data_IF_352796175429
#
_entry.id   IF_352796175429
#
_cell.length_a   1.000
_cell.length_b   1.000
_cell.length_c   1.000
_cell.angle_alpha   90.00
_cell.angle_beta   90.00
_cell.angle_gamma   90.00
#
_symmetry.space_group_name_H-M   'P 1'
#
loop_
_entity.id
_entity.type
_entity.pdbx_description
1 polymer ?
#
# COMPACT_ATOMS: atom_id res chain seq x y z
N UNK A 1 48.70 -27.20 -18.85
CA UNK A 1 47.69 -26.44 -18.97
C UNK A 1 47.31 -25.10 -18.01
N UNK A 2 48.61 -25.37 -17.31
CA UNK A 2 48.50 -23.98 -16.19
C UNK A 2 49.32 -23.05 -16.47
N UNK A 3 50.85 -22.80 -17.24
CA UNK A 3 51.15 -21.69 -17.96
C UNK A 3 50.67 -20.77 -18.88
N UNK A 4 49.71 -21.26 -19.78
CA UNK A 4 49.18 -19.88 -20.86
C UNK A 4 47.74 -19.20 -19.60
N UNK A 5 47.58 -19.89 -18.70
CA UNK A 5 46.56 -18.73 -18.04
C UNK A 5 47.26 -17.61 -17.10
N UNK A 6 48.80 -18.56 -16.70
CA UNK A 6 49.69 -17.32 -15.88
C UNK A 6 50.06 -16.53 -16.54
N UNK A 7 50.66 -16.51 -18.04
CA UNK A 7 51.12 -15.87 -18.96
C UNK A 7 50.34 -14.87 -19.40
N UNK A 8 49.06 -15.14 -19.65
CA UNK A 8 47.80 -14.31 -20.28
C UNK A 8 47.42 -13.76 -19.01
N UNK A 9 47.73 -13.65 -17.42
CA UNK A 9 47.30 -12.83 -16.80
C UNK A 9 48.15 -11.64 -16.57
N UNK A 10 49.55 -12.46 -16.54
CA UNK A 10 50.98 -10.87 -16.72
C UNK A 10 50.64 -10.17 -18.30
N UNK A 11 49.93 -10.34 -19.40
CA UNK A 11 49.91 -9.62 -20.15
C UNK A 11 48.96 -8.68 -19.91
N UNK A 12 47.71 -8.96 -18.91
CA UNK A 12 46.77 -7.96 -18.98
C UNK A 12 47.14 -7.08 -17.87
N UNK A 13 47.99 -7.78 -16.59
CA UNK A 13 48.42 -6.95 -15.80
C UNK A 13 49.42 -5.98 -16.70
N UNK A 14 50.20 -6.30 -17.26
CA UNK A 14 50.99 -5.37 -17.95
C UNK A 14 50.29 -4.03 -18.91
N UNK A 15 49.03 -4.34 -19.66
CA UNK A 15 47.92 -3.44 -20.15
C UNK A 15 47.79 -2.47 -19.21
N UNK A 16 47.34 -3.19 -17.96
CA UNK A 16 46.62 -2.53 -16.84
C UNK A 16 47.77 -1.70 -16.25
N UNK A 17 48.90 -2.03 -16.10
CA UNK A 17 50.19 -0.77 -15.61
C UNK A 17 50.37 0.04 -16.20
N UNK A 18 50.27 -0.03 -18.06
CA UNK A 18 50.30 0.84 -18.94
C UNK A 18 49.16 1.74 -19.12
N UNK A 19 48.30 1.75 -17.95
CA UNK A 19 47.05 2.76 -17.78
C UNK A 19 45.45 1.99 -18.85
N UNK A 20 45.53 0.82 -19.18
CA UNK A 20 44.90 0.49 -20.01
C UNK A 20 43.51 -0.49 -19.24
N UNK A 21 42.18 0.48 -18.90
CA UNK A 21 41.28 0.25 -17.74
C UNK A 21 40.79 -1.01 -18.15
N UNK A 22 40.01 -1.13 -19.17
CA UNK A 22 39.42 -2.21 -19.79
C UNK A 22 40.01 -3.44 -19.35
N UNK A 23 41.63 -3.36 -19.02
CA UNK A 23 42.16 -5.19 -18.88
C UNK A 23 41.76 -6.31 -18.13
N UNK A 24 40.90 -5.71 -16.86
CA UNK A 24 40.24 -6.31 -15.90
C UNK A 24 38.94 -6.67 -16.47
N UNK A 25 38.01 -6.53 -17.57
CA UNK A 25 37.03 -6.54 -18.09
C UNK A 25 36.20 -8.06 -17.87
N UNK A 26 35.39 -8.56 -17.01
CA UNK A 26 35.14 -10.09 -16.83
C UNK A 26 34.35 -11.08 -18.21
N UNK A 27 33.37 -9.58 -18.16
CA UNK A 27 33.06 -9.72 -19.59
C UNK A 27 33.16 -10.00 -20.82
N UNK A 28 34.19 -9.24 -21.18
CA UNK A 28 34.81 -9.62 -22.79
C UNK A 28 35.59 -10.66 -23.22
N UNK A 29 36.11 -11.61 -23.86
CA UNK A 29 36.30 -12.79 -24.63
C UNK A 29 38.05 -12.27 -24.61
N UNK A 30 38.59 -13.01 -24.09
CA UNK A 30 40.30 -12.50 -23.99
C UNK A 30 41.05 -11.95 -25.10
N UNK A 31 40.85 -12.50 -26.93
CA UNK A 31 40.89 -12.08 -27.57
C UNK A 31 40.82 -10.59 -28.19
N UNK A 32 39.61 -9.95 -27.66
CA UNK A 32 39.14 -8.82 -27.70
C UNK A 32 39.91 -7.74 -26.79
N UNK A 33 39.85 -8.22 -26.06
CA UNK A 33 40.73 -7.54 -24.36
C UNK A 33 42.17 -7.14 -25.33
N UNK A 34 42.63 -8.14 -25.65
CA UNK A 34 44.19 -7.72 -26.60
C UNK A 34 44.17 -7.21 -27.66
N UNK A 35 42.93 -7.34 -28.48
CA UNK A 35 42.93 -6.93 -29.60
C UNK A 35 42.65 -4.79 -29.30
N UNK A 36 41.86 -4.92 -28.41
CA UNK A 36 41.47 -3.36 -27.68
C UNK A 36 42.61 -2.61 -27.07
N UNK A 37 43.57 -3.85 -26.13
CA UNK A 37 44.78 -3.41 -25.54
C UNK A 37 45.88 -2.32 -26.43
N UNK A 38 45.63 -3.57 -27.41
CA UNK A 38 46.81 -3.14 -28.67
C UNK A 38 46.59 -1.71 -29.18
N UNK A 39 45.64 -1.90 -29.55
CA UNK A 39 44.48 -0.70 -30.26
C UNK A 39 45.55 0.37 -29.05
N UNK A 40 44.58 0.77 -28.32
CA UNK A 40 45.19 1.59 -27.05
C UNK A 40 46.46 1.78 -27.13
N UNK A 41 47.22 0.74 -27.28
CA UNK A 41 48.71 1.48 -27.29
C UNK A 41 49.59 2.00 -28.28
N UNK A 42 48.45 1.71 -29.90
CA UNK A 42 48.73 1.98 -31.08
C UNK A 42 48.72 3.98 -31.02
N UNK A 43 47.45 3.59 -30.39
CA UNK A 43 46.89 4.72 -30.69
C UNK A 43 47.65 6.20 -29.43
N UNK A 44 47.94 5.21 -28.77
CA UNK A 44 48.70 6.78 -27.76
C UNK A 44 50.79 6.71 -28.04
N UNK A 45 51.17 5.83 -29.36
CA UNK A 45 52.31 6.07 -29.65
C UNK A 45 52.17 6.65 -30.86
N UNK A 46 51.33 6.54 -31.92
CA UNK A 46 50.48 7.17 -32.88
C UNK A 46 49.43 8.00 -32.90
N UNK A 47 49.51 9.04 -33.21
CA UNK A 47 48.41 9.57 -33.82
C UNK A 47 47.34 9.92 -34.69
N UNK A 48 47.46 8.21 -35.19
CA UNK A 48 46.77 8.02 -36.14
C UNK A 48 45.28 7.28 -36.03
N UNK A 49 44.22 7.96 -36.22
CA UNK A 49 43.34 7.20 -36.12
C UNK A 49 42.74 5.99 -36.92
N UNK A 50 42.96 4.57 -36.13
CA UNK A 50 42.25 3.82 -37.03
C UNK A 50 41.03 2.67 -37.09
N UNK A 51 40.07 2.77 -37.77
CA UNK A 51 38.53 2.06 -37.71
C UNK A 51 38.31 0.73 -37.68
N UNK A 52 37.53 0.81 -36.73
CA UNK A 52 37.48 0.05 -35.54
C UNK A 52 36.65 -1.29 -35.63
N UNK A 53 36.77 -1.74 -36.97
CA UNK A 53 36.40 -3.05 -37.53
C UNK A 53 36.71 -4.48 -38.09
N UNK A 54 37.91 -4.75 -38.01
CA UNK A 54 38.45 -5.49 -39.04
C UNK A 54 40.07 -5.89 -38.03
N UNK A 55 40.43 -7.27 -37.57
CA UNK A 55 41.44 -7.47 -36.82
C UNK A 55 42.66 -7.94 -38.01
N UNK A 56 42.24 -7.67 -39.48
CA UNK A 56 43.56 -7.81 -40.58
C UNK A 56 44.57 -6.84 -40.13
N UNK A 57 44.20 -5.08 -39.41
CA UNK A 57 44.82 -4.06 -39.23
C UNK A 57 45.90 -4.02 -38.40
N UNK A 58 46.11 -5.04 -37.72
CA UNK A 58 47.15 -5.11 -36.07
C UNK A 58 48.38 -5.35 -36.74
N UNK A 59 48.74 -6.17 -38.41
CA UNK A 59 49.61 -6.07 -39.28
C UNK A 59 50.35 -4.93 -39.57
N UNK A 60 49.50 -4.35 -40.24
CA UNK A 60 49.72 -2.85 -40.98
C UNK A 60 50.02 -2.12 -39.74
N UNK A 61 49.64 -2.20 -38.69
CA UNK A 61 49.73 -1.09 -37.32
C UNK A 61 50.82 -1.48 -36.89
N UNK A 62 51.08 -2.69 -36.41
CA UNK A 62 52.73 -2.86 -36.15
C UNK A 62 53.67 -2.66 -36.97
N UNK A 63 53.27 -2.47 -37.95
CA UNK A 63 54.49 -2.33 -39.12
C UNK A 63 54.76 -0.29 -39.20
N UNK A 64 53.90 -0.11 -38.80
CA UNK A 64 53.45 1.54 -38.92
C UNK A 64 54.88 2.06 -37.67
N UNK A 65 54.40 1.27 -36.60
CA UNK A 65 54.87 1.40 -35.62
C UNK A 65 56.06 1.01 -35.41
N UNK A 66 56.54 0.41 -36.32
CA UNK A 66 58.05 -0.18 -36.44
C UNK A 66 58.34 -1.03 -35.45
N UNK A 67 57.51 -2.20 -34.86
CA UNK A 67 57.56 -3.26 -34.10
C UNK A 67 58.46 -4.42 -35.10
N UNK A 68 59.87 -4.58 -33.79
CA UNK A 68 60.29 -5.86 -35.07
C UNK A 68 60.05 -7.55 -34.40
N UNK A 69 59.16 -7.46 -34.11
CA UNK A 69 58.34 -8.89 -33.53
C UNK A 69 57.19 -9.06 -34.74
N UNK A 70 57.10 -10.03 -35.16
CA UNK A 70 56.42 -10.19 -35.86
C UNK A 70 54.58 -10.85 -35.30
N UNK A 71 53.63 -9.94 -35.40
CA UNK A 71 52.31 -10.64 -34.96
C UNK A 71 51.99 -10.78 -36.30
N UNK A 72 50.70 -11.97 -36.21
CA UNK A 72 49.65 -12.09 -37.31
C UNK A 72 48.33 -12.46 -36.81
N UNK A 73 47.55 -11.83 -37.08
CA UNK A 73 45.76 -12.15 -36.56
C UNK A 73 45.44 -12.81 -36.43
N UNK A 74 45.88 -14.19 -36.44
CA UNK A 74 45.60 -15.44 -36.49
C UNK A 74 46.47 -15.79 -35.19
N UNK A 75 47.66 -15.49 -34.57
CA UNK A 75 47.80 -15.68 -33.34
C UNK A 75 47.23 -14.75 -32.77
N UNK A 76 46.41 -13.78 -32.62
CA UNK A 76 45.51 -12.50 -31.48
C UNK A 76 44.50 -13.75 -31.34
N UNK A 77 44.14 -14.36 -32.61
CA UNK A 77 42.50 -15.19 -32.55
C UNK A 77 43.02 -16.69 -31.81
N UNK A 78 43.71 -17.10 -31.83
CA UNK A 78 44.33 -18.66 -31.16
C UNK A 78 44.77 -18.78 -30.00
N UNK A 79 44.59 -16.83 -29.42
CA UNK A 79 45.43 -16.75 -28.18
C UNK A 79 47.15 -17.40 -28.06
N UNK A 80 47.83 -16.72 -29.37
CA UNK A 80 49.11 -17.61 -28.94
C UNK A 80 49.94 -17.17 -27.79
N UNK A 81 49.76 -17.25 -26.44
CA UNK A 81 50.54 -16.11 -25.64
C UNK A 81 52.14 -16.18 -26.07
N UNK A 82 52.69 -16.61 -26.44
CA UNK A 82 54.80 -17.08 -27.11
C UNK A 82 54.87 -15.69 -27.91
N UNK A 83 53.72 -15.53 -28.72
CA UNK A 83 53.94 -14.64 -30.19
C UNK A 83 53.38 -13.47 -29.39
N UNK A 84 52.50 -13.18 -28.60
CA UNK A 84 51.76 -11.71 -28.07
C UNK A 84 52.43 -10.76 -27.36
N UNK A 85 52.97 -11.41 -25.92
CA UNK A 85 53.47 -11.37 -24.63
C UNK A 85 54.79 -10.08 -25.30
N UNK A 86 56.05 -10.72 -26.39
CA UNK A 86 56.60 -9.72 -26.51
C UNK A 86 56.58 -8.24 -27.45
N UNK A 87 55.41 -8.94 -28.17
CA UNK A 87 54.86 -7.76 -28.76
C UNK A 87 53.96 -6.84 -27.10
N UNK A 88 53.41 -6.71 -26.55
CA UNK A 88 52.99 -6.20 -25.56
C UNK A 88 53.86 -5.40 -25.07
N UNK A 89 54.83 -6.12 -24.37
CA UNK A 89 55.69 -5.96 -23.45
C UNK A 89 56.49 -4.79 -24.26
N UNK A 90 56.70 -5.03 -25.49
CA UNK A 90 57.67 -3.68 -25.93
C UNK A 90 56.52 -2.55 -26.25
N UNK A 91 55.21 -2.29 -26.71
CA UNK A 91 53.90 -1.55 -27.23
C UNK A 91 53.76 -0.94 -25.37
N UNK A 92 53.90 -1.15 -24.48
CA UNK A 92 53.77 -0.58 -23.09
C UNK A 92 55.48 0.11 -22.86
N UNK A 93 55.85 -0.79 -23.11
CA UNK A 93 57.71 0.47 -23.03
C UNK A 93 57.81 1.62 -23.98
N UNK A 94 57.31 1.34 -24.29
CA UNK A 94 57.14 2.96 -26.02
C UNK A 94 56.05 3.83 -24.94
N UNK A 95 54.86 2.86 -24.86
CA UNK A 95 53.84 4.28 -23.87
C UNK A 95 54.16 4.93 -23.06
N UNK A 96 55.05 3.90 -22.07
CA UNK A 96 55.31 4.92 -20.93
C UNK A 96 56.63 5.89 -21.26
N UNK A 97 57.53 5.42 -22.26
CA UNK A 97 58.62 6.28 -22.59
C UNK A 97 58.20 8.02 -23.83
N UNK A 98 57.04 7.61 -24.24
CA UNK A 98 56.22 8.43 -25.04
C UNK A 98 55.36 10.13 -24.12
N UNK A 99 55.01 9.08 -22.78
CA UNK A 99 54.20 9.96 -21.88
C UNK A 99 55.25 10.84 -20.61
N UNK A 100 56.57 10.10 -20.52
CA UNK A 100 57.66 11.09 -19.99
C UNK A 100 58.23 12.31 -21.17
N UNK A 101 57.87 12.08 -22.20
CA UNK A 101 57.96 13.51 -23.00
C UNK A 101 57.12 14.43 -23.15
N UNK A 102 56.05 14.15 -22.84
CA UNK A 102 54.31 15.15 -22.29
C UNK A 102 54.80 15.80 -21.33
N UNK A 103 55.21 14.86 -20.17
CA UNK A 103 55.83 15.11 -18.66
C UNK A 103 56.35 16.53 -19.09
N UNK A 104 57.55 16.67 -19.43
CA UNK A 104 59.01 17.12 -19.77
C UNK A 104 58.30 18.61 -20.45
N UNK A 105 57.39 18.68 -21.31
CA UNK A 105 57.28 20.07 -22.03
C UNK A 105 56.73 21.08 -20.87
N UNK A 106 56.19 20.59 -19.92
CA UNK A 106 55.32 21.47 -18.78
C UNK A 106 57.29 22.39 -18.30
N UNK A 107 58.06 21.97 -18.31
CA UNK A 107 58.71 22.74 -17.48
C UNK A 107 60.45 23.68 -18.19
N UNK A 108 59.98 24.21 -19.33
CA UNK A 108 60.39 25.01 -20.25
C UNK A 108 60.06 25.37 -21.36
N UNK A 109 59.23 26.41 -20.88
CA UNK A 109 59.78 27.92 -21.54
C UNK A 109 59.22 29.37 -20.75
N UNK A 110 59.72 29.82 -19.45
CA UNK A 110 60.17 31.19 -18.90
C UNK A 110 60.29 32.03 -20.12
N UNK A 111 59.28 32.61 -20.21
CA UNK A 111 60.18 34.42 -20.78
C UNK A 111 58.71 34.91 -21.75
N UNK A 112 58.03 35.65 -21.36
CA UNK A 112 57.76 36.70 -20.83
C UNK A 112 56.29 37.52 -19.99
N UNK A 113 57.38 38.08 -19.20
CA UNK A 113 56.22 39.13 -17.70
C UNK A 113 55.47 40.41 -18.35
N UNK A 114 53.96 39.95 -18.16
CA UNK A 114 53.26 41.01 -18.45
C UNK A 114 51.87 40.70 -18.52
N UNK A 115 51.19 39.04 -18.60
CA UNK A 115 49.69 39.12 -18.25
C UNK A 115 49.24 38.13 -17.21
N UNK A 116 49.87 37.57 -16.08
CA UNK A 116 49.66 36.61 -15.23
C UNK A 116 48.90 37.08 -14.10
N UNK A 117 48.51 37.88 -13.67
CA UNK A 117 47.65 38.42 -12.80
C UNK A 117 46.26 38.04 -12.82
N UNK A 118 45.91 38.65 -13.92
CA UNK A 118 44.09 38.66 -14.64
C UNK A 118 43.63 36.95 -15.03
N UNK A 119 44.80 36.45 -15.11
CA UNK A 119 44.66 34.98 -15.59
C UNK A 119 44.15 33.99 -14.22
N UNK A 120 44.93 34.55 -13.46
CA UNK A 120 45.16 33.78 -11.99
C UNK A 120 43.60 34.01 -10.75
N UNK A 121 43.52 35.25 -11.34
CA UNK A 121 42.15 35.59 -10.52
C UNK A 121 41.10 34.99 -11.47
N UNK A 122 41.08 34.92 -12.31
CA UNK A 122 39.82 34.36 -13.04
C UNK A 122 39.75 32.98 -13.19
N UNK A 123 41.07 32.22 -12.69
CA UNK A 123 41.05 30.43 -12.41
C UNK A 123 40.23 30.71 -11.37
N UNK A 124 40.74 31.29 -10.08
CA UNK A 124 39.88 31.12 -8.87
C UNK A 124 38.82 31.33 -8.63
N UNK A 125 38.39 32.67 -9.54
CA UNK A 125 36.58 32.29 -9.89
C UNK A 125 36.12 31.32 -10.15
N UNK A 126 36.69 30.58 -11.44
CA UNK A 126 35.95 29.23 -12.11
C UNK A 126 36.59 28.37 -11.71
N UNK A 127 36.84 28.11 -10.69
CA UNK A 127 37.36 26.99 -9.77
C UNK A 127 36.60 26.80 -8.75
N UNK A 128 36.03 28.37 -8.03
CA UNK A 128 34.81 28.64 -7.10
C UNK A 128 33.54 28.04 -7.60
N UNK A 129 33.42 28.42 -8.82
CA UNK A 129 32.06 28.32 -9.85
C UNK A 129 32.00 26.64 -9.97
N UNK A 130 32.73 25.62 -10.40
CA UNK A 130 33.22 24.87 -10.07
C UNK A 130 32.95 23.88 -9.16
N UNK A 131 33.40 24.17 -7.84
CA UNK A 131 32.77 23.95 -6.75
C UNK A 131 31.38 24.17 -6.16
N UNK A 132 30.80 25.23 -6.65
CA UNK A 132 29.59 25.33 -6.24
C UNK A 132 28.57 24.70 -7.40
N UNK A 133 29.38 24.40 -8.58
CA UNK A 133 28.15 23.90 -9.58
C UNK A 133 28.39 21.96 -8.96
N UNK A 134 29.60 21.74 -8.67
CA UNK A 134 29.82 20.01 -8.41
C UNK A 134 28.65 19.87 -6.44
N UNK A 135 28.93 21.07 -6.05
CA UNK A 135 27.79 20.98 -4.90
C UNK A 135 26.00 20.93 -4.85
N UNK A 136 26.00 21.90 -5.64
CA UNK A 136 24.42 21.88 -6.75
C UNK A 136 23.95 20.50 -7.09
N UNK A 137 24.79 20.09 -8.29
CA UNK A 137 25.01 18.98 -8.53
C UNK A 137 24.83 17.47 -7.92
N UNK A 138 25.42 17.46 -6.79
CA UNK A 138 25.34 16.53 -5.93
C UNK A 138 23.78 16.87 -5.05
N UNK A 139 23.73 17.56 -4.42
CA UNK A 139 22.02 18.41 -3.85
C UNK A 139 20.62 17.77 -4.92
N UNK A 140 21.07 17.74 -6.25
CA UNK A 140 20.23 17.86 -7.39
C UNK A 140 20.03 15.70 -7.65
N UNK A 141 21.44 15.22 -7.54
CA UNK A 141 21.44 13.77 -7.57
C UNK A 141 20.52 13.17 -6.09
N UNK A 142 21.00 14.10 -5.08
CA UNK A 142 20.05 13.70 -3.76
C UNK A 142 18.74 13.85 -3.31
N UNK A 143 17.95 14.48 -3.95
CA UNK A 143 16.72 15.21 -3.94
C UNK A 143 16.02 14.22 -5.03
N UNK A 144 17.17 13.36 -6.17
CA UNK A 144 16.80 12.36 -7.04
C UNK A 144 16.59 11.59 -6.36
N UNK A 145 17.20 10.84 -5.97
CA UNK A 145 17.33 9.62 -4.74
C UNK A 145 16.21 9.69 -4.09
N UNK A 146 15.65 10.36 -3.19
CA UNK A 146 14.56 10.65 -2.46
C UNK A 146 13.34 10.97 -3.37
N UNK A 147 13.22 11.39 -4.24
CA UNK A 147 11.75 11.34 -5.32
C UNK A 147 11.72 9.99 -5.41
N UNK A 148 13.02 9.41 -6.14
CA UNK A 148 13.00 7.76 -6.63
C UNK A 148 12.81 6.90 -5.69
N UNK A 149 12.95 7.08 -4.64
CA UNK A 149 12.34 6.21 -3.20
C UNK A 149 10.82 6.39 -2.75
N UNK A 150 10.48 7.40 -2.66
CA UNK A 150 9.03 8.08 -2.58
C UNK A 150 8.33 7.46 -3.72
N UNK A 151 8.57 7.46 -4.57
CA UNK A 151 7.70 6.84 -5.76
C UNK A 151 7.95 5.55 -6.00
N UNK A 152 8.88 4.94 -5.90
CA UNK A 152 8.85 3.12 -5.00
C UNK A 152 8.08 2.99 -4.08
N UNK A 153 8.06 3.81 -3.26
CA UNK A 153 6.84 3.24 -2.33
C UNK A 153 5.25 3.47 -2.40
N UNK A 154 5.21 4.90 -3.38
CA UNK A 154 3.66 5.30 -4.06
C UNK A 154 3.39 3.76 -4.69
N UNK A 155 4.47 3.28 -5.32
CA UNK A 155 4.16 2.29 -6.29
C UNK A 155 3.56 0.85 -5.50
N UNK A 156 4.29 0.48 -4.89
CA UNK A 156 4.46 -0.67 -3.45
C UNK A 156 2.77 -0.33 -2.93
N UNK A 157 2.72 0.86 -2.23
CA UNK A 157 1.13 1.02 -2.14
C UNK A 157 0.07 0.81 -2.60
N UNK A 158 -0.19 1.44 -3.98
CA UNK A 158 -0.68 0.94 -5.24
C UNK A 158 -0.99 -0.11 -5.35
N UNK A 159 0.21 -0.81 -5.44
CA UNK A 159 -0.30 -2.52 -5.84
C UNK A 159 -0.84 -3.22 -4.74
N UNK A 160 -0.65 -2.86 -3.50
CA UNK A 160 -1.38 -3.64 -1.92
C UNK A 160 -2.68 -2.62 -2.18
N UNK A 161 -3.28 -1.61 -2.68
CA UNK A 161 -4.44 -1.35 -2.62
C UNK A 161 -5.07 -1.93 -3.91
N UNK A 162 -4.53 -2.26 -5.01
CA UNK A 162 -5.30 -3.24 -5.97
C UNK A 162 -5.31 -4.37 -5.96
N UNK A 163 -4.65 -5.22 -5.26
CA UNK A 163 -4.90 -7.00 -4.43
C UNK A 163 -6.08 -6.75 -3.18
N UNK A 164 -6.25 -5.88 -2.38
CA UNK A 164 -7.29 -5.89 -1.78
C UNK A 164 -8.73 -5.56 -2.59
N UNK A 165 -8.72 -4.79 -3.74
CA UNK A 165 -9.52 -4.58 -4.02
C UNK A 165 -10.58 -3.21 -3.60
N UNK A 166 -9.62 -2.15 -3.10
CA UNK A 166 -10.37 -0.93 -2.38
C UNK A 166 -9.61 0.13 -3.41
N UNK A 167 -9.35 0.24 -4.58
CA UNK A 167 -9.15 1.25 -5.33
C UNK A 167 -10.06 2.12 -5.57
N UNK A 168 -11.43 1.81 -5.78
CA UNK A 168 -12.21 3.10 -6.06
C UNK A 168 -12.17 3.49 -4.81
N UNK A 169 -12.62 3.10 -3.80
CA UNK A 169 -12.74 4.13 -2.63
C UNK A 169 -11.49 4.95 -2.08
N UNK A 170 -10.16 4.10 -2.62
CA UNK A 170 -8.77 5.12 -1.97
C UNK A 170 -8.85 6.53 -2.91
N UNK A 171 -9.67 6.02 -4.70
CA UNK A 171 -9.77 7.00 -5.73
C UNK A 171 -10.25 8.56 -4.53
N UNK A 172 -11.79 7.90 -4.45
CA UNK A 172 -12.32 8.96 -3.72
C UNK A 172 -11.80 9.51 -2.76
N UNK A 173 -11.31 8.87 -1.48
CA UNK A 173 -10.43 9.36 -0.87
C UNK A 173 -9.38 10.39 -0.91
N UNK A 174 -8.38 10.01 -2.07
CA UNK A 174 -7.50 11.13 -2.69
C UNK A 174 -8.29 12.09 -3.30
N UNK A 175 -9.33 12.10 -4.08
CA UNK A 175 -10.05 12.83 -4.62
C UNK A 175 -10.41 13.55 -3.53
N UNK A 176 -10.85 13.71 -2.60
CA UNK A 176 -11.35 14.25 -1.18
C UNK A 176 -10.39 15.07 -0.28
N UNK A 177 -9.01 14.13 -0.69
CA UNK A 177 -7.97 14.97 0.09
C UNK A 177 -7.36 15.94 -0.38
N UNK A 178 -7.39 15.92 -1.90
CA UNK A 178 -7.03 16.60 -2.79
C UNK A 178 -8.00 18.39 -2.76
N UNK A 179 -9.00 17.97 -2.68
CA UNK A 179 -10.26 19.00 -2.63
C UNK A 179 -9.99 19.22 -1.54
N UNK A 180 -9.83 18.90 -0.31
CA UNK A 180 -9.52 19.33 1.34
C UNK A 180 -8.23 20.70 1.22
N UNK A 181 -7.05 19.78 0.54
CA UNK A 181 -6.12 20.73 0.24
C UNK A 181 -6.21 22.01 0.18
N UNK A 182 -6.98 21.77 -1.44
CA UNK A 182 -7.00 22.80 -1.89
C UNK A 182 -7.79 24.05 -0.95
N UNK A 183 -9.24 23.72 -0.53
CA UNK A 183 -9.98 24.79 0.59
C UNK A 183 -8.48 24.67 1.48
N UNK A 184 -8.27 23.88 2.13
CA UNK A 184 -7.20 24.75 3.34
C UNK A 184 -6.57 25.98 2.94
N UNK A 185 -5.71 25.51 1.48
CA UNK A 185 -4.72 26.81 1.09
C UNK A 185 -5.66 28.07 0.76
N UNK A 186 -6.67 27.96 0.29
CA UNK A 186 -7.78 28.60 -0.20
C UNK A 186 -8.13 29.83 1.35
N UNK A 187 -8.18 28.96 2.30
CA UNK A 187 -8.88 29.49 3.82
C UNK A 187 -7.39 30.28 4.02
N UNK A 188 -6.46 29.76 3.78
CA UNK A 188 -5.40 30.72 4.58
C UNK A 188 -4.41 31.59 3.62
N UNK A 189 -4.75 31.28 3.02
CA UNK A 189 -4.97 32.64 1.41
C UNK A 189 -6.37 33.84 1.91
N UNK A 190 -7.18 33.29 1.74
CA UNK A 190 -8.09 33.96 2.86
C UNK A 190 -8.07 35.20 3.58
N UNK A 191 -7.19 34.18 5.10
CA UNK A 191 -6.84 34.60 6.27
C UNK A 191 -6.06 35.75 5.60
N UNK A 192 -4.73 35.84 4.97
CA UNK A 192 -3.51 36.61 4.73
C UNK A 192 -3.86 37.78 3.93
N UNK A 193 -4.97 37.77 3.47
CA UNK A 193 -5.31 38.40 2.53
C UNK A 193 -6.10 39.63 2.82
N UNK A 194 -6.95 38.66 4.03
CA UNK A 194 -8.04 39.74 4.73
C UNK A 194 -7.33 40.64 5.76
N UNK A 195 -5.80 39.97 6.43
CA UNK A 195 -4.84 40.82 7.27
C UNK A 195 -3.95 41.69 6.64
N UNK A 196 -3.68 41.47 5.23
CA UNK A 196 -3.34 42.28 4.81
C UNK A 196 -4.34 43.43 4.43
N UNK A 197 -5.45 43.51 3.92
CA UNK A 197 -6.19 44.38 3.47
C UNK A 197 -6.83 45.17 4.98
N UNK A 198 -6.79 44.62 6.03
CA UNK A 198 -6.78 45.26 7.24
C UNK A 198 -6.48 46.65 7.88
N UNK A 199 -4.68 45.98 7.79
CA UNK A 199 -3.69 46.70 7.62
C UNK A 199 -3.25 47.93 6.85
N UNK A 200 -3.68 47.64 5.33
CA UNK A 200 -4.08 48.95 4.66
C UNK A 200 -4.79 49.81 4.77
N UNK A 201 -6.30 49.43 5.39
CA UNK A 201 -7.28 50.61 5.81
C UNK A 201 -6.90 50.89 7.16
N UNK A 202 -6.17 50.26 7.91
CA UNK A 202 -5.75 51.10 9.46
C UNK A 202 -4.96 51.75 9.36
N UNK A 203 -4.11 52.30 8.08
CA UNK A 203 -2.94 52.97 7.56
C UNK A 203 -3.64 53.96 6.86
N UNK A 204 -4.52 53.84 6.23
CA UNK A 204 -5.44 54.83 5.56
C UNK A 204 -6.52 55.80 6.53
N UNK A 205 -6.96 55.19 7.40
CA UNK A 205 -7.28 55.59 8.85
C UNK A 205 -6.43 56.57 9.66
N UNK A 206 -5.37 55.98 9.54
CA UNK A 206 -3.99 56.77 10.18
C UNK A 206 -3.66 57.83 9.40
N UNK A 207 -4.07 57.92 8.31
CA UNK A 207 -3.37 58.78 7.38
C UNK A 207 -4.65 60.35 7.00
N UNK A 208 -5.72 59.35 6.66
CA UNK A 208 -6.80 60.54 7.15
C UNK A 208 -7.09 61.14 8.40
N UNK A 209 -7.04 61.02 9.81
CA UNK A 209 -6.79 61.52 10.90
C UNK A 209 -5.72 62.31 11.03
N UNK A 210 -4.95 62.13 10.51
CA UNK A 210 -3.42 62.76 10.30
C UNK A 210 -4.07 64.38 9.49
N UNK A 211 -4.54 63.70 8.08
CA UNK A 211 -5.01 65.08 7.67
C UNK A 211 -5.98 66.03 7.93
N UNK A 212 -6.87 64.92 9.09
CA UNK A 212 -8.30 65.81 9.85
C UNK A 212 -7.09 66.69 10.58
N UNK A 213 -6.20 66.27 11.26
CA UNK A 213 -5.51 67.01 12.53
C UNK A 213 -4.72 68.46 11.51
N UNK A 214 -4.37 68.21 10.51
CA UNK A 214 -3.59 69.30 9.77
C UNK A 214 -4.75 70.58 9.15
N UNK A 215 -5.98 70.11 9.41
CA UNK A 215 -7.17 71.31 8.92
C UNK A 215 -7.15 71.57 7.44
N UNK A 216 -7.91 70.64 6.72
CA UNK A 216 -7.53 70.60 5.61
C UNK A 216 -9.29 71.09 5.05
N UNK A 217 -9.33 71.55 3.94
CA UNK A 217 -10.78 72.37 3.43
C UNK A 217 -11.53 71.33 3.16
N UNK A 218 -13.07 71.31 3.79
CA UNK A 218 -13.80 70.34 4.08
C UNK A 218 -14.93 70.22 2.94
N UNK A 219 -15.44 70.72 2.10
CA UNK A 219 -16.41 70.74 1.14
C UNK A 219 -16.43 69.76 -0.22
N UNK A 220 -15.57 69.83 -0.78
CA UNK A 220 -15.04 68.74 -2.26
C UNK A 220 -14.78 67.38 -1.79
N UNK A 221 -14.03 66.96 -0.85
CA UNK A 221 -13.90 66.08 0.60
C UNK A 221 -14.97 65.42 0.70
N UNK A 222 -15.55 66.07 1.30
CA UNK A 222 -17.02 65.47 1.94
C UNK A 222 -17.98 64.59 0.85
N UNK A 223 -18.29 65.24 -0.14
CA UNK A 223 -19.09 64.45 -1.64
C UNK A 223 -18.39 63.60 -2.14
N UNK A 224 -16.92 63.32 -2.05
CA UNK A 224 -15.84 62.12 -2.60
C UNK A 224 -16.10 61.02 -1.76
N UNK A 225 -16.01 61.86 0.07
CA UNK A 225 -15.96 60.51 0.91
C UNK A 225 -17.17 59.94 0.67
N UNK A 226 -18.80 60.58 1.44
CA UNK A 226 -19.72 60.50 1.07
C UNK A 226 -20.30 59.14 -0.50
N UNK A 227 -19.66 59.49 -1.66
CA UNK A 227 -19.39 59.15 -2.53
C UNK A 227 -19.16 57.22 -2.06
N UNK A 228 -17.46 57.74 -1.70
CA UNK A 228 -16.47 56.22 -1.09
C UNK A 228 -17.33 55.21 -0.04
N UNK A 229 -17.91 56.36 1.06
CA UNK A 229 -18.61 55.95 2.11
C UNK A 229 -19.95 54.68 1.74
N UNK A 230 -20.77 55.55 0.66
CA UNK A 230 -21.64 54.54 0.05
C UNK A 230 -21.71 53.12 -0.53
N UNK A 231 -20.70 53.60 -1.51
CA UNK A 231 -20.24 52.48 -2.25
C UNK A 231 -19.58 51.05 -1.12
N UNK A 232 -18.92 51.69 -0.45
CA UNK A 232 -18.22 50.70 0.86
C UNK A 232 -19.46 50.13 1.95
N UNK A 233 -20.40 50.71 1.89
CA UNK A 233 -21.87 49.99 2.56
C UNK A 233 -22.57 49.35 1.66
N UNK A 234 -22.67 49.54 0.37
CA UNK A 234 -23.46 48.43 -0.24
C UNK A 234 -22.74 47.49 -0.58
N UNK A 235 -21.27 47.44 -0.96
CA UNK A 235 -20.45 45.95 -0.42
C UNK A 235 -20.49 45.55 0.64
N UNK A 236 -20.41 46.14 1.81
CA UNK A 236 -20.60 45.52 3.04
C UNK A 236 -22.08 44.87 3.36
N UNK A 237 -22.97 45.50 2.50
CA UNK A 237 -24.27 44.96 2.41
C UNK A 237 -24.58 43.76 1.97
N UNK A 238 -23.81 43.32 0.54
CA UNK A 238 -24.11 42.91 -0.50
C UNK A 238 -22.86 41.32 0.14
N UNK A 239 -21.94 41.39 1.05
CA UNK A 239 -21.11 40.51 1.68
C UNK A 239 -21.95 40.15 2.96
N UNK A 240 -22.59 41.12 3.85
CA UNK A 240 -23.67 40.25 4.56
C UNK A 240 -24.54 39.48 4.48
N UNK A 241 -25.20 39.82 2.85
CA UNK A 241 -26.22 38.87 2.42
C UNK A 241 -25.66 37.88 2.03
N UNK A 242 -24.42 37.55 1.34
CA UNK A 242 -23.70 36.60 1.09
C UNK A 242 -23.46 35.50 1.87
N UNK A 243 -23.03 35.96 3.20
CA UNK A 243 -22.91 35.59 4.57
C UNK A 243 -24.18 34.79 4.91
N UNK A 244 -24.92 36.00 4.75
CA UNK A 244 -26.37 35.38 5.39
C UNK A 244 -26.77 33.85 4.63
N UNK A 245 -26.75 33.71 3.65
CA UNK A 245 -27.03 32.80 2.43
C UNK A 245 -26.15 31.68 2.87
N UNK A 246 -24.38 31.60 3.22
CA UNK A 246 -23.61 30.60 3.56
C UNK A 246 -24.23 30.42 5.16
N UNK A 247 -24.47 30.91 5.83
CA UNK A 247 -25.48 30.46 6.95
C UNK A 247 -26.64 30.01 7.03
N UNK A 248 -27.76 30.23 6.16
CA UNK A 248 -28.91 29.52 5.78
C UNK A 248 -28.15 27.75 5.67
N UNK A 249 -27.33 27.98 4.27
CA UNK A 249 -26.75 26.61 4.08
C UNK A 249 -26.36 25.51 4.95
N UNK A 250 -25.75 26.13 5.98
CA UNK A 250 -24.62 25.72 7.06
C UNK A 250 -26.04 25.11 7.82
N UNK A 251 -27.15 25.63 8.28
CA UNK A 251 -28.17 25.60 9.20
C UNK A 251 -28.72 23.72 8.39
N UNK A 252 -28.97 24.19 7.18
CA UNK A 252 -29.69 23.38 6.71
C UNK A 252 -28.77 22.40 6.57
N UNK A 253 -27.58 22.02 6.19
CA UNK A 253 -26.98 20.63 6.63
C UNK A 253 -26.65 20.60 7.74
N UNK A 254 -26.81 21.05 8.76
CA UNK A 254 -26.91 20.44 10.29
C UNK A 254 -27.89 20.03 10.46
N UNK A 255 -29.19 20.58 10.26
CA UNK A 255 -30.78 19.46 10.18
C UNK A 255 -30.83 18.45 9.73
N UNK A 256 -30.09 18.06 8.84
CA UNK A 256 -30.08 17.07 8.09
C UNK A 256 -28.73 16.17 8.75
N UNK A 257 -28.06 16.51 9.27
CA UNK A 257 -27.06 15.78 10.24
C UNK A 257 -28.15 15.68 11.54
N UNK A 258 -28.54 16.64 11.83
CA UNK A 258 -29.51 16.14 13.31
C UNK A 258 -30.63 14.74 13.04
N UNK A 259 -30.86 15.24 11.66
CA UNK A 259 -31.74 13.92 11.33
C UNK A 259 -31.47 12.59 11.02
N UNK A 260 -29.80 12.47 11.63
CA UNK A 260 -29.42 10.75 11.37
C UNK A 260 -29.15 10.82 13.39
N UNK A 261 -29.56 9.56 13.16
CA UNK A 261 -29.85 8.99 14.80
C UNK A 261 -28.32 8.79 15.08
N UNK A 262 -28.15 9.38 16.25
CA UNK A 262 -26.75 9.75 17.02
C UNK A 262 -26.52 7.96 17.62
N UNK A 263 -25.01 8.40 17.70
CA UNK A 263 -24.71 6.72 18.17
C UNK A 263 -25.54 6.11 19.35
N UNK A 264 -26.25 7.42 20.44
CA UNK A 264 -26.68 6.57 21.19
C UNK A 264 -28.50 6.24 20.96
N UNK A 265 -28.71 6.94 19.87
CA UNK A 265 -29.82 6.24 19.76
C UNK A 265 -30.06 4.95 18.66
N UNK A 266 -28.80 4.95 17.83
CA UNK A 266 -28.80 3.52 17.46
C UNK A 266 -28.24 2.01 18.55
N UNK A 267 -27.89 2.96 19.51
CA UNK A 267 -27.59 1.62 20.96
C UNK A 267 -29.11 1.11 21.65
N UNK A 268 -29.71 2.40 21.39
CA UNK A 268 -30.81 2.16 21.72
C UNK A 268 -31.85 1.51 20.87
N UNK A 269 -31.85 1.13 19.45
CA UNK A 269 -32.46 0.65 18.59
C UNK A 269 -32.15 -0.66 18.81
N UNK A 270 -30.54 -1.22 18.91
CA UNK A 270 -29.83 -2.17 19.17
C UNK A 270 -30.29 -3.03 20.02
N UNK A 271 -30.73 -2.61 21.29
CA UNK A 271 -31.22 -3.26 22.49
C UNK A 271 -32.83 -3.23 22.60
N UNK A 272 -33.55 -2.14 21.86
CA UNK A 272 -34.81 -2.38 22.36
C UNK A 272 -34.96 -3.87 20.91
N UNK A 273 -34.42 -3.61 19.37
CA UNK A 273 -34.52 -4.75 19.15
C UNK A 273 -34.08 -6.10 19.08
N UNK A 274 -32.84 -6.59 20.29
CA UNK A 274 -32.53 -7.78 20.96
C UNK A 274 -33.95 -7.84 21.71
N UNK A 275 -33.95 -6.81 22.54
CA UNK A 275 -35.40 -7.26 23.87
C UNK A 275 -36.92 -7.70 22.75
N UNK A 276 -37.09 -7.03 21.41
CA UNK A 276 -38.12 -7.69 20.95
C UNK A 276 -38.33 -9.24 20.17
N UNK A 277 -36.61 -9.83 19.51
CA UNK A 277 -36.04 -10.46 19.35
C UNK A 277 -36.79 -11.68 20.47
N UNK A 278 -36.36 -11.35 21.62
CA UNK A 278 -36.28 -12.48 22.77
C UNK A 278 -37.59 -12.57 23.32
N UNK A 279 -38.25 -11.47 22.85
CA UNK A 279 -39.84 -11.74 23.21
C UNK A 279 -40.71 -12.50 22.03
N UNK A 280 -40.17 -12.42 20.64
CA UNK A 280 -40.68 -13.18 19.71
C UNK A 280 -40.14 -14.78 19.77
N UNK A 281 -39.11 -15.29 20.22
CA UNK A 281 -38.00 -16.07 20.40
C UNK A 281 -39.77 -16.80 21.59
N UNK A 282 -39.48 -15.64 22.76
CA UNK A 282 -40.20 -16.25 23.87
C UNK A 282 -41.86 -17.42 23.36
N UNK A 283 -42.48 -16.47 22.70
CA UNK A 283 -43.84 -16.78 21.95
C UNK A 283 -44.10 -17.52 21.11
N UNK A 284 -42.50 -18.01 19.82
CA UNK A 284 -42.50 -19.10 19.30
C UNK A 284 -42.09 -20.82 20.38
N UNK A 285 -41.02 -20.37 21.22
CA UNK A 285 -41.46 -21.44 22.20
C UNK A 285 -42.75 -21.91 23.17
N UNK A 286 -43.22 -21.11 23.05
CA UNK A 286 -44.50 -20.99 23.74
C UNK A 286 -45.80 -22.24 22.96
N UNK A 287 -45.54 -21.17 21.84
CA UNK A 287 -46.80 -22.20 20.39
C UNK A 287 -46.20 -23.40 20.27
N UNK A 288 -44.73 -23.91 20.53
CA UNK A 288 -44.50 -24.73 20.05
C UNK A 288 -44.89 -26.15 20.94
N UNK A 289 -44.96 -25.60 22.53
CA UNK A 289 -45.13 -26.30 23.47
C UNK A 289 -46.24 -26.29 23.72
N UNK A 290 -47.35 -25.68 23.18
CA UNK A 290 -48.51 -25.62 22.20
C UNK A 290 -49.18 -26.93 21.86
N UNK A 291 -48.96 -26.45 20.43
CA UNK A 291 -48.87 -27.13 19.28
C UNK A 291 -47.93 -28.90 19.75
N UNK A 292 -47.22 -28.81 20.52
CA UNK A 292 -46.75 -30.55 20.74
C UNK A 292 -47.62 -31.12 21.77
N UNK A 293 -48.22 -30.27 22.70
CA UNK A 293 -49.45 -30.73 24.05
C UNK A 293 -50.78 -30.89 22.73
N UNK A 294 -51.06 -30.22 22.25
CA UNK A 294 -52.15 -30.22 21.53
C UNK A 294 -51.69 -31.81 20.87
N UNK A 295 -50.99 -31.98 19.57
CA UNK A 295 -50.90 -33.43 19.20
C UNK A 295 -50.77 -34.17 20.00
N UNK A 296 -49.74 -34.81 20.94
CA UNK A 296 -49.74 -35.67 22.00
C UNK A 296 -51.53 -35.79 22.67
N UNK A 297 -52.13 -35.34 23.16
CA UNK A 297 -53.76 -35.20 23.48
C UNK A 297 -54.26 -35.77 22.84
N UNK A 298 -54.01 -35.05 21.23
CA UNK A 298 -54.34 -35.29 19.90
C UNK A 298 -54.27 -37.40 19.86
N UNK A 299 -53.51 -37.87 19.86
CA UNK A 299 -52.88 -39.11 19.44
C UNK A 299 -53.73 -40.01 20.60
N UNK A 300 -53.25 -39.31 21.94
CA UNK A 300 -53.87 -40.01 23.08
C UNK A 300 -55.39 -40.26 22.83
N UNK A 301 -56.54 -39.11 22.36
CA UNK A 301 -57.48 -39.32 21.68
C UNK A 301 -57.68 -40.43 20.85
N UNK A 302 -57.11 -40.20 19.82
CA UNK A 302 -57.40 -41.84 18.87
C UNK A 302 -56.61 -42.57 19.56
N UNK A 303 -55.69 -42.74 20.33
CA UNK A 303 -55.78 -44.04 20.78
C UNK A 303 -56.82 -44.98 21.37
N UNK A 304 -57.39 -43.67 22.50
CA UNK A 304 -58.43 -44.45 23.36
C UNK A 304 -59.91 -44.56 22.51
N UNK A 305 -59.93 -43.91 21.75
CA UNK A 305 -61.01 -43.95 20.39
C UNK A 305 -60.80 -45.44 19.75
N UNK A 306 -59.90 -46.10 19.47
CA UNK A 306 -59.67 -47.14 18.54
C UNK A 306 -59.59 -48.27 19.73
N UNK A 307 -59.22 -48.12 21.03
CA UNK A 307 -59.46 -49.18 23.01
C UNK A 307 -60.77 -48.86 22.37
N UNK A 308 -61.39 -48.48 22.64
CA UNK A 308 -63.15 -48.33 22.94
C UNK A 308 -63.90 -49.01 21.77
N UNK A 309 -63.60 -48.87 20.50
CA UNK A 309 -64.06 -49.57 19.25
C UNK A 309 -63.80 -51.11 19.29
N UNK A 310 -62.48 -51.29 19.58
CA UNK A 310 -61.63 -52.63 19.94
C UNK A 310 -62.45 -53.43 20.98
N UNK A 311 -62.66 -52.83 22.33
CA UNK A 311 -63.70 -53.79 23.19
C UNK A 311 -65.10 -53.61 22.90
N UNK A 312 -65.74 -52.66 22.03
CA UNK A 312 -66.99 -53.27 21.58
C UNK A 312 -67.14 -53.99 20.44
N UNK A 313 -65.89 -54.39 19.65
CA UNK A 313 -66.09 -55.29 18.55
C UNK A 313 -65.46 -56.69 19.51
N UNK A 314 -65.16 -56.61 20.77
CA UNK A 314 -64.74 -57.64 21.77
C UNK A 314 -65.92 -58.35 22.19
N UNK A 315 -66.83 -57.84 22.83
CA UNK A 315 -67.94 -57.55 23.45
C UNK A 315 -69.18 -58.33 22.04
N UNK A 316 -69.15 -57.48 21.12
CA UNK A 316 -70.36 -58.27 20.07
C UNK A 316 -69.74 -59.60 19.49
N UNK A 317 -68.19 -59.83 19.43
CA UNK A 317 -68.00 -61.39 19.04
C UNK A 317 -68.18 -61.90 19.94
N UNK A 318 -68.13 -61.64 21.43
CA UNK A 318 -67.88 -62.55 22.76
C UNK A 318 -69.01 -63.64 22.29
N UNK A 319 -70.42 -62.98 22.46
CA UNK A 319 -71.51 -63.78 22.83
C UNK A 319 -71.75 -64.97 21.75
N UNK A 320 -71.51 -64.15 20.58
CA UNK A 320 -71.11 -65.40 19.03
C UNK A 320 -70.49 -66.79 18.99
N UNK A 321 -69.07 -66.67 19.81
CA UNK A 321 -67.84 -66.86 19.33
C UNK A 321 -68.35 -67.84 20.66
N UNK A 322 -68.67 -67.77 21.89
CA UNK A 322 -69.08 -68.27 23.14
C UNK A 322 -69.64 -69.97 23.08
N UNK A 323 -70.42 -69.46 21.89
CA UNK A 323 -71.55 -70.78 21.70
C UNK A 323 -71.08 -71.92 21.32
N UNK A 324 -69.94 -71.54 20.10
CA UNK A 324 -69.24 -72.93 19.72
C UNK A 324 -68.15 -73.15 20.12
N UNK A 325 -67.58 -74.52 20.37
CA UNK A 325 -65.53 -74.52 20.13
C UNK A 325 -65.11 -74.19 19.54
N UNK A 326 -65.68 -74.44 18.43
CA UNK A 326 -64.70 -73.53 17.02
C UNK A 326 -64.65 -71.92 17.26
N UNK A 327 -65.59 -71.58 17.35
CA UNK A 327 -65.72 -69.92 17.66
C UNK A 327 -64.91 -69.65 19.03
N UNK A 328 -64.71 -70.36 19.76
CA UNK A 328 -63.61 -69.82 21.31
C UNK A 328 -62.50 -70.09 20.78
N UNK A 329 -61.94 -71.04 19.57
CA UNK A 329 -60.60 -71.32 18.92
C UNK A 329 -60.26 -69.81 18.42
N UNK A 330 -61.18 -70.03 17.56
CA UNK A 330 -60.75 -68.16 16.50
C UNK A 330 -60.99 -66.86 17.40
N UNK A 331 -61.78 -66.81 18.54
CA UNK A 331 -61.70 -65.85 19.09
C UNK A 331 -60.16 -65.40 20.08
N UNK A 332 -59.52 -66.53 20.45
CA UNK A 332 -58.42 -66.77 21.33
C UNK A 332 -57.31 -66.32 19.75
N UNK A 333 -57.58 -66.59 18.76
CA UNK A 333 -56.54 -66.40 17.47
C UNK A 333 -56.38 -65.39 17.52
N UNK A 334 -58.08 -64.45 17.50
CA UNK A 334 -58.10 -63.00 17.09
C UNK A 334 -56.80 -62.30 18.50
N UNK A 335 -57.80 -62.28 19.35
CA UNK A 335 -56.55 -61.88 20.64
C UNK A 335 -55.32 -61.79 20.73
N UNK A 336 -54.91 -63.28 20.39
CA UNK A 336 -53.38 -63.20 20.04
C UNK A 336 -52.99 -62.73 19.26
N UNK A 337 -53.73 -62.27 18.04
CA UNK A 337 -53.41 -61.63 16.93
C UNK A 337 -52.87 -59.84 17.24
N UNK A 338 -53.99 -59.58 18.09
CA UNK A 338 -54.50 -57.81 18.70
C UNK A 338 -52.77 -57.43 19.72
N UNK A 339 -52.89 -58.52 20.42
CA UNK A 339 -51.98 -58.69 21.46
C UNK A 339 -50.28 -58.50 20.75
N UNK A 340 -50.18 -59.18 19.56
CA UNK A 340 -48.72 -59.20 19.33
C UNK A 340 -48.68 -57.96 18.24
N UNK A 341 -49.83 -57.51 17.51
CA UNK A 341 -49.56 -56.00 16.80
C UNK A 341 -49.33 -54.83 17.89
N UNK A 342 -50.14 -54.97 19.17
CA UNK A 342 -49.98 -54.15 19.79
C UNK A 342 -48.20 -54.03 20.16
N UNK A 343 -47.75 -55.01 20.59
CA UNK A 343 -46.83 -55.16 20.83
C UNK A 343 -45.64 -54.51 20.14
N UNK A 344 -46.21 -55.45 18.70
CA UNK A 344 -45.16 -54.77 17.42
C UNK A 344 -44.98 -53.25 17.31
N UNK A 345 -45.99 -52.45 18.07
CA UNK A 345 -46.21 -51.17 17.87
C UNK A 345 -45.69 -50.21 19.01
N UNK A 346 -45.58 -50.83 20.02
CA UNK A 346 -44.85 -50.27 21.24
C UNK A 346 -43.61 -50.48 20.72
N UNK A 347 -42.80 -51.29 20.33
CA UNK A 347 -41.42 -51.63 20.33
C UNK A 347 -40.91 -50.87 19.38
N UNK A 348 -41.91 -49.87 18.14
CA UNK A 348 -41.14 -49.41 17.18
C UNK A 348 -41.51 -48.13 17.76
N UNK A 349 -42.12 -47.48 18.52
CA UNK A 349 -42.52 -46.76 19.55
C UNK A 349 -41.00 -46.47 20.22
N UNK A 350 -40.54 -47.38 21.09
CA UNK A 350 -39.73 -47.70 21.74
C UNK A 350 -38.04 -47.40 21.37
N UNK A 351 -37.69 -47.76 20.00
CA UNK A 351 -36.40 -47.73 18.93
C UNK A 351 -36.76 -45.93 18.67
N UNK A 352 -38.29 -46.04 18.08
CA UNK A 352 -37.91 -44.33 18.09
C UNK A 352 -37.52 -43.25 18.91
N UNK A 353 -38.36 -43.39 19.71
CA UNK A 353 -37.85 -42.98 21.35
C UNK A 353 -36.02 -42.93 21.54
N UNK A 354 -35.77 -43.57 21.67
CA UNK A 354 -34.33 -44.26 21.71
C UNK A 354 -33.46 -43.27 20.91
N UNK A 355 -33.69 -42.94 19.43
CA UNK A 355 -33.07 -42.29 18.64
C UNK A 355 -33.00 -41.44 19.17
N UNK A 356 -34.21 -40.38 18.90
CA UNK A 356 -34.73 -39.24 19.45
C UNK A 356 -33.60 -38.69 20.81
N UNK A 357 -33.60 -39.53 21.50
CA UNK A 357 -33.41 -39.61 23.05
C UNK A 357 -31.38 -38.96 22.85
N UNK A 358 -31.11 -39.89 22.09
CA UNK A 358 -29.30 -39.68 21.66
C UNK A 358 -29.41 -38.92 20.52
N UNK A 359 -30.28 -38.36 19.98
CA UNK A 359 -30.31 -37.16 19.21
C UNK A 359 -30.00 -35.91 20.11
N UNK A 360 -31.07 -36.13 20.91
CA UNK A 360 -31.07 -34.57 22.03
C UNK A 360 -29.87 -34.63 22.62
N UNK A 361 -29.14 -35.95 23.28
CA UNK A 361 -27.77 -35.92 23.68
C UNK A 361 -26.93 -35.12 22.89
N UNK A 362 -26.57 -35.56 21.90
CA UNK A 362 -25.55 -35.16 20.78
C UNK A 362 -25.91 -33.54 20.96
N UNK A 363 -27.14 -33.57 20.34
CA UNK A 363 -27.21 -31.21 20.14
C UNK A 363 -27.37 -31.16 21.69
N UNK A 364 -27.19 -31.69 22.60
CA UNK A 364 -27.00 -30.74 23.99
C UNK A 364 -25.37 -30.73 24.13
N UNK A 365 -24.50 -31.63 23.68
CA UNK A 365 -23.24 -31.68 23.80
C UNK A 365 -22.49 -30.95 23.01
N UNK A 366 -23.15 -30.92 21.70
CA UNK A 366 -22.89 -29.50 20.82
C UNK A 366 -23.26 -28.00 21.44
N UNK A 367 -24.08 -27.94 21.82
CA UNK A 367 -25.07 -27.02 22.21
C UNK A 367 -23.62 -26.25 23.41
N UNK A 368 -23.37 -27.27 24.30
CA UNK A 368 -22.23 -27.32 25.23
C UNK A 368 -20.94 -27.01 24.73
N UNK A 369 -20.20 -27.34 23.83
CA UNK A 369 -19.23 -26.81 22.95
C UNK A 369 -19.41 -25.53 22.66
N UNK A 370 -20.39 -24.81 21.91
CA UNK A 370 -20.41 -23.81 21.47
C UNK A 370 -20.55 -22.92 22.15
N UNK A 371 -21.29 -23.02 23.06
CA UNK A 371 -21.30 -21.89 24.62
C UNK A 371 -19.71 -21.65 25.28
N UNK A 372 -18.93 -22.83 25.01
CA UNK A 372 -17.83 -22.98 25.74
C UNK A 372 -16.80 -21.83 24.48
N UNK A 373 -17.06 -22.12 23.56
CA UNK A 373 -16.21 -21.59 22.98
C UNK A 373 -17.04 -19.99 22.47
N UNK A 374 -17.88 -19.78 22.70
CA UNK A 374 -18.34 -18.01 22.91
C UNK A 374 -17.98 -17.70 23.88
N UNK A 375 -18.11 -18.52 25.21
CA UNK A 375 -17.05 -17.94 26.34
C UNK A 375 -15.65 -17.21 26.07
N UNK A 376 -15.13 -18.27 25.29
CA UNK A 376 -13.67 -18.01 25.07
C UNK A 376 -13.36 -16.64 24.38
N UNK A 377 -14.55 -16.69 23.26
CA UNK A 377 -14.05 -15.63 22.43
C UNK A 377 -14.53 -14.06 23.06
N UNK A 378 -15.90 -14.52 24.06
CA UNK A 378 -15.70 -13.27 24.75
C UNK A 378 -15.04 -12.46 25.62
N UNK A 379 -14.27 -13.80 26.42
CA UNK A 379 -13.01 -13.39 27.39
C UNK A 379 -11.46 -12.75 26.32
N UNK A 380 -11.20 -13.65 25.23
CA UNK A 380 -10.46 -12.88 24.42
C UNK A 380 -10.76 -11.62 23.73
N UNK A 381 -11.96 -11.37 23.76
CA UNK A 381 -12.59 -9.97 23.17
C UNK A 381 -12.44 -8.84 24.05
N UNK A 382 -12.60 -9.07 25.54
CA UNK A 382 -12.25 -8.53 26.57
C UNK A 382 -11.09 -7.99 26.98
N UNK A 383 -10.21 -8.82 26.67
CA UNK A 383 -8.53 -9.27 26.90
C UNK A 383 -7.85 -7.66 26.21
N UNK A 384 -8.44 -8.44 24.79
CA UNK A 384 -7.93 -7.39 23.87
C UNK A 384 -8.50 -5.83 23.61
N UNK A 385 -9.96 -5.96 24.38
CA UNK A 385 -9.94 -4.26 24.79
C UNK A 385 -9.75 -3.41 25.55
N UNK A 386 -8.75 -4.28 26.58
CA UNK A 386 -7.75 -3.97 27.71
C UNK A 386 -6.55 -3.54 26.97
N UNK A 387 -6.25 -4.61 26.31
CA UNK A 387 -4.90 -4.39 25.30
C UNK A 387 -4.80 -2.74 24.47
N UNK A 388 -5.95 -2.60 23.98
CA UNK A 388 -6.17 -1.42 23.34
C UNK A 388 -6.07 -0.31 23.75
N UNK A 389 -7.22 -0.02 25.00
CA UNK A 389 -7.04 1.19 26.32
C UNK A 389 -5.75 1.24 26.74
N UNK A 390 -5.20 0.55 27.13
CA UNK A 390 -3.63 0.80 27.42
C UNK A 390 -2.87 1.01 26.75
N UNK A 391 -2.83 0.68 24.97
CA UNK A 391 -2.37 1.28 23.94
C UNK A 391 -2.70 2.48 24.03
N UNK A 392 -3.66 3.14 24.16
CA UNK A 392 -4.34 4.22 23.72
C UNK A 392 -3.72 5.23 25.03
N UNK A 393 -3.61 4.60 26.25
CA UNK A 393 -2.71 5.52 26.98
C UNK A 393 -1.59 6.01 26.74
N UNK A 394 -0.71 4.54 26.27
CA UNK A 394 0.69 4.82 25.82
C UNK A 394 0.75 6.12 24.72
N UNK A 395 -0.02 6.31 23.31
CA UNK A 395 -0.19 7.10 22.44
C UNK A 395 -0.27 8.34 23.07
N UNK A 396 -1.30 8.78 24.06
CA UNK A 396 -1.26 9.94 24.66
C UNK A 396 -0.39 10.52 25.53
N UNK A 397 0.77 9.68 26.03
CA UNK A 397 1.71 9.83 26.87
C UNK A 397 2.88 10.74 25.65
N UNK A 398 3.18 9.74 24.84
CA UNK A 398 4.18 10.23 23.78
C UNK A 398 3.84 11.59 23.04
N UNK A 399 2.34 11.74 23.14
CA UNK A 399 1.98 13.05 22.26
C UNK A 399 1.99 14.26 23.43
N UNK A 400 2.79 13.97 24.62
CA UNK A 400 2.62 15.27 25.57
C UNK A 400 3.90 15.39 26.40
N UNK A 401 5.05 14.62 25.75
CA UNK A 401 6.50 14.80 25.66
C UNK A 401 7.77 15.64 24.91
N UNK A 402 6.51 15.96 23.85
CA UNK A 402 7.24 16.33 22.54
C UNK A 402 6.51 17.85 22.49
#
# INVERSE_FOLDING_TARGET
>A
MDDTASTLQNIFDLLSAAGYVNAAATDTPPSHIITDGISWCIAAISSSIIDDDNTEWIEEALRSVGCPHPLRSSHVRDLDTDAIFPVIQWLVQRVSSSQEYLHNEVSHSDHTFGEGEHKLQQFKEIEKTEISIRMLRGNLDELNHRKMNVVKQLDHLRERINKEGADSGVQKLIYLMTSFKKLERHENHFQSNRDSKHLELQDEISELERKIANGWDGKSLSDELHCSFSDLLERLDLTKKQLAAKLRDIVALRRQIDDLPCQSEIIQYEHRLSELYAQIQGKHRQTHKYYATYNALLEIKELMLKEASLLNSIISQFQEAFSSTDGRAKLVHSMEGIVKGSQQKLEKVQLGFREEEKNLIDFKDRYAAAVSQHKRFYSLLKAFQVECAKNERFGCKVGSEN
#
